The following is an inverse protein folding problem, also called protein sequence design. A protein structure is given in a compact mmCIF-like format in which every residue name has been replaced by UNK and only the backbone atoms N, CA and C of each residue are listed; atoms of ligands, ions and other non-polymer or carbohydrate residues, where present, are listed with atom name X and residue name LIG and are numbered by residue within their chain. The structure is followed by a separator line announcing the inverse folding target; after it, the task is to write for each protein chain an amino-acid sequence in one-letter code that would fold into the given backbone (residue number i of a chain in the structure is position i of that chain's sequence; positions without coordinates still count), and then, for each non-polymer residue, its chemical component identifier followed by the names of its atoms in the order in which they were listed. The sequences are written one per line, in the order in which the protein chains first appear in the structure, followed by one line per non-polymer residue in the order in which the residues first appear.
data_IF_405612233859
#
_entry.id   IF_405612233859
#
_cell.length_a   1.000
_cell.length_b   1.000
_cell.length_c   1.000
_cell.angle_alpha   90.00
_cell.angle_beta   90.00
_cell.angle_gamma   90.00
#
_symmetry.space_group_name_H-M   'P 1'
#
loop_
_entity.id
_entity.type
_entity.pdbx_description
1 polymer ?
#
# COMPACT_ATOMS: atom_id res chain seq x y z
N UNK A 1 14.18 78.96 -21.18
CA UNK A 1 15.46 78.01 -21.17
C UNK A 1 15.00 77.23 -19.79
N UNK A 2 14.39 77.55 -19.28
CA UNK A 2 14.48 76.94 -17.54
C UNK A 2 13.44 75.45 -16.78
N UNK A 3 12.52 75.47 -18.09
CA UNK A 3 11.44 74.98 -17.67
C UNK A 3 11.48 73.71 -18.79
N UNK A 4 12.36 72.93 -19.36
CA UNK A 4 12.69 71.91 -18.91
C UNK A 4 13.61 70.78 -18.23
N UNK A 5 14.27 71.71 -17.71
CA UNK A 5 14.90 70.54 -16.49
C UNK A 5 14.01 70.29 -15.02
N UNK A 6 12.75 70.93 -14.70
CA UNK A 6 12.22 70.73 -13.63
C UNK A 6 11.43 69.92 -13.93
N UNK A 7 10.99 69.88 -15.45
CA UNK A 7 10.17 68.81 -15.66
C UNK A 7 10.60 67.26 -15.31
N UNK A 8 12.00 67.30 -16.02
CA UNK A 8 12.99 65.85 -16.05
C UNK A 8 12.84 65.15 -14.46
N UNK A 9 13.20 66.52 -13.86
CA UNK A 9 13.32 66.15 -12.25
C UNK A 9 12.41 65.34 -11.63
N UNK A 10 10.98 66.13 -11.64
CA UNK A 10 9.88 65.27 -11.50
C UNK A 10 9.57 64.01 -11.67
N UNK A 11 9.87 63.87 -13.25
CA UNK A 11 9.45 62.44 -13.83
C UNK A 11 11.08 61.57 -13.19
N UNK A 12 11.95 62.18 -12.84
CA UNK A 12 12.97 60.81 -12.02
C UNK A 12 12.66 60.43 -10.76
N UNK A 13 11.88 61.40 -9.81
CA UNK A 13 11.33 61.11 -8.92
C UNK A 13 10.55 60.21 -8.40
N UNK A 14 9.42 60.67 -8.93
CA UNK A 14 8.65 59.70 -9.30
C UNK A 14 8.50 58.30 -9.90
N UNK A 15 9.41 58.43 -10.15
CA UNK A 15 9.33 56.60 -11.59
C UNK A 15 10.27 55.99 -10.15
N UNK A 16 11.22 56.23 -9.59
CA UNK A 16 11.86 56.17 -8.52
C UNK A 16 10.74 55.92 -7.33
N UNK A 17 10.04 56.49 -6.83
CA UNK A 17 9.25 56.17 -5.69
C UNK A 17 8.08 54.88 -5.95
N UNK A 18 7.82 54.83 -7.49
CA UNK A 18 7.12 53.98 -8.04
C UNK A 18 7.81 52.43 -7.86
N UNK A 19 9.07 52.77 -8.59
CA UNK A 19 10.31 50.95 -8.46
C UNK A 19 10.25 50.69 -6.92
N UNK A 20 10.30 51.65 -6.16
CA UNK A 20 10.58 51.50 -4.62
C UNK A 20 9.37 50.72 -3.71
N UNK A 21 8.20 50.85 -4.26
CA UNK A 21 7.08 50.66 -3.79
C UNK A 21 6.40 48.96 -4.32
N UNK A 22 6.88 48.80 -5.36
CA UNK A 22 6.81 47.37 -6.37
C UNK A 22 7.70 46.57 -5.46
N UNK A 23 8.76 46.77 -5.18
CA UNK A 23 9.59 46.22 -4.87
C UNK A 23 9.38 45.80 -3.33
N UNK A 24 8.69 46.86 -2.45
CA UNK A 24 8.29 46.34 -0.93
C UNK A 24 6.93 45.36 -1.22
N UNK A 25 6.07 45.45 -2.30
CA UNK A 25 5.06 44.61 -2.41
C UNK A 25 5.39 43.19 -2.85
N UNK A 26 6.11 43.07 -3.53
CA UNK A 26 6.63 42.07 -4.27
C UNK A 26 8.03 41.46 -3.06
N UNK A 27 8.51 41.75 -2.35
CA UNK A 27 9.11 41.48 -0.99
C UNK A 27 8.25 40.71 0.41
N UNK A 28 6.71 41.47 0.72
CA UNK A 28 5.41 41.40 0.97
C UNK A 28 5.42 40.11 0.69
N UNK A 29 4.62 40.16 -0.42
CA UNK A 29 4.15 38.98 -1.41
C UNK A 29 5.26 37.53 -1.16
N UNK A 30 6.38 37.38 -0.99
CA UNK A 30 7.08 36.43 -1.25
C UNK A 30 7.23 36.34 0.21
N UNK A 31 7.11 37.19 1.28
CA UNK A 31 7.03 36.52 2.51
C UNK A 31 6.20 35.92 3.30
N UNK A 32 4.63 36.11 2.60
CA UNK A 32 3.54 35.53 3.01
C UNK A 32 3.69 34.57 2.51
N UNK A 33 3.87 34.38 1.04
CA UNK A 33 4.34 32.55 0.12
C UNK A 33 5.24 32.17 1.13
N UNK A 34 6.20 32.39 1.60
CA UNK A 34 7.05 31.06 2.06
C UNK A 34 6.34 31.09 4.21
N UNK A 35 5.23 31.55 4.23
CA UNK A 35 4.96 31.66 5.39
C UNK A 35 3.35 30.37 5.45
N UNK A 36 2.90 30.89 4.67
CA UNK A 36 1.57 29.79 4.30
C UNK A 36 2.35 28.36 3.53
N UNK A 37 3.64 28.21 2.94
CA UNK A 37 4.08 27.35 2.16
C UNK A 37 4.90 26.55 3.67
N UNK A 38 4.96 27.05 4.99
CA UNK A 38 5.65 26.75 5.73
C UNK A 38 4.43 26.13 7.00
N UNK A 39 3.57 26.97 6.59
CA UNK A 39 2.37 26.34 7.37
C UNK A 39 1.59 25.57 7.06
N UNK A 40 1.43 24.91 5.57
CA UNK A 40 1.25 23.77 4.43
C UNK A 40 2.04 22.63 4.99
N UNK A 41 3.36 22.53 5.30
CA UNK A 41 4.54 21.94 5.29
C UNK A 41 4.30 21.22 6.94
N UNK A 42 3.76 22.23 7.90
CA UNK A 42 3.88 21.85 9.35
C UNK A 42 2.58 21.62 9.77
N UNK A 43 1.22 21.81 8.91
CA UNK A 43 0.04 20.99 9.00
C UNK A 43 0.13 19.40 8.28
N UNK A 44 0.88 19.17 7.05
CA UNK A 44 0.94 17.76 6.68
C UNK A 44 1.88 16.85 7.70
N UNK A 45 3.01 17.65 8.36
CA UNK A 45 3.61 16.92 8.96
C UNK A 45 2.89 16.50 10.53
N UNK A 46 1.82 17.28 10.74
CA UNK A 46 0.84 17.05 11.81
C UNK A 46 0.09 16.00 11.74
N UNK A 47 -0.64 16.19 10.42
CA UNK A 47 -1.39 15.02 9.84
C UNK A 47 -0.89 13.39 9.86
N UNK A 48 0.12 13.84 9.51
CA UNK A 48 1.16 12.33 9.22
C UNK A 48 1.80 11.68 10.61
N UNK A 49 1.66 12.44 11.74
CA UNK A 49 2.08 11.66 12.55
C UNK A 49 1.14 11.72 14.09
N UNK A 50 -0.47 11.99 13.24
CA UNK A 50 -1.49 11.25 13.94
C UNK A 50 -1.79 10.09 13.65
N UNK A 51 -1.74 10.13 12.46
CA UNK A 51 -2.31 8.22 11.42
C UNK A 51 -1.19 7.54 11.89
N UNK A 52 0.39 7.67 12.68
CA UNK A 52 1.40 6.47 12.74
C UNK A 52 0.87 6.62 14.20
N UNK A 53 0.24 7.13 15.66
CA UNK A 53 0.06 6.81 16.54
C UNK A 53 -1.20 5.73 17.23
N UNK A 54 -2.29 6.59 16.04
CA UNK A 54 -3.20 4.92 16.47
C UNK A 54 -2.95 3.91 15.71
N UNK A 55 -2.39 3.27 14.72
CA UNK A 55 -2.20 2.14 14.26
C UNK A 55 -1.05 1.32 14.91
N UNK A 56 -0.03 1.89 15.75
CA UNK A 56 0.51 1.52 16.60
C UNK A 56 -0.36 0.55 18.15
N UNK A 57 -1.00 1.94 18.53
CA UNK A 57 -1.56 1.73 19.95
C UNK A 57 -3.44 0.33 19.51
N UNK A 58 -3.66 0.44 18.17
CA UNK A 58 -4.64 -0.31 18.03
C UNK A 58 -4.47 -2.04 18.77
N UNK A 59 -6.06 -2.11 19.04
CA UNK A 59 -5.95 -3.15 20.50
C UNK A 59 -7.26 -4.13 19.36
N UNK A 60 -6.80 -6.16 19.62
CA UNK A 60 -7.89 -6.77 19.36
C UNK A 60 -8.97 -6.77 20.51
N UNK A 61 -9.89 -6.61 20.46
CA UNK A 61 -11.69 -6.69 21.66
C UNK A 61 -11.46 -8.09 21.90
N UNK A 62 -11.88 -8.03 23.19
CA UNK A 62 -12.15 -9.50 23.81
C UNK A 62 -13.37 -10.43 22.64
N UNK A 63 -14.15 -9.51 22.07
CA UNK A 63 -15.05 -10.03 21.06
C UNK A 63 -14.09 -10.42 19.34
N UNK A 64 -13.41 -9.34 19.29
CA UNK A 64 -12.44 -9.78 18.05
C UNK A 64 -11.45 -11.14 17.83
N UNK A 65 -10.76 -10.89 19.13
CA UNK A 65 -10.00 -12.60 19.78
C UNK A 65 -10.34 -13.44 19.70
N UNK A 66 -11.70 -13.69 20.74
CA UNK A 66 -12.76 -15.07 20.02
C UNK A 66 -12.90 -15.03 19.10
N UNK A 67 -13.47 -14.39 18.06
CA UNK A 67 -14.24 -14.16 16.46
C UNK A 67 -13.15 -14.97 15.81
N UNK A 68 -11.70 -14.45 15.61
CA UNK A 68 -10.56 -14.62 15.14
C UNK A 68 -9.61 -16.37 15.50
N UNK A 69 -9.69 -16.48 16.32
CA UNK A 69 -9.47 -17.07 17.48
C UNK A 69 -9.87 -18.52 16.60
N UNK A 70 -11.70 -18.85 16.87
CA UNK A 70 -12.70 -19.34 16.18
C UNK A 70 -12.20 -19.98 15.24
N UNK A 71 -12.16 -18.98 13.94
CA UNK A 71 -12.00 -19.02 13.05
C UNK A 71 -10.52 -19.78 12.33
N UNK A 72 -9.54 -18.59 12.40
CA UNK A 72 -8.35 -19.75 12.61
C UNK A 72 -7.97 -21.25 13.06
N UNK A 73 -8.53 -21.07 14.60
CA UNK A 73 -8.63 -22.96 14.95
C UNK A 73 -9.15 -23.63 14.23
N UNK A 74 -10.22 -23.37 13.81
CA UNK A 74 -11.31 -24.15 12.91
C UNK A 74 -10.81 -24.28 11.64
N UNK A 75 -9.89 -23.21 10.78
CA UNK A 75 -9.50 -23.75 9.56
C UNK A 75 -8.28 -24.83 9.81
N UNK A 76 -7.68 -24.61 11.07
CA UNK A 76 -6.56 -26.06 11.11
C UNK A 76 -6.92 -27.46 11.18
N UNK A 77 -8.34 -26.87 12.29
CA UNK A 77 -8.77 -28.55 12.37
C UNK A 77 -9.65 -28.83 10.96
N UNK A 78 -9.66 -28.67 10.33
CA UNK A 78 -10.39 -29.18 9.23
C UNK A 78 -9.45 -29.34 8.39
N UNK A 79 -8.25 -29.07 8.73
CA UNK A 79 -7.13 -29.69 7.61
C UNK A 79 -6.22 -30.40 7.96
N UNK A 80 -6.20 -31.81 7.42
CA UNK A 80 -4.86 -32.46 7.70
C UNK A 80 -3.76 -32.41 7.54
N UNK A 81 -2.36 -32.51 7.81
CA UNK A 81 -1.35 -32.26 8.26
C UNK A 81 -0.77 -30.94 8.18
N UNK A 82 -1.18 -30.10 9.07
CA UNK A 82 -0.39 -28.79 9.45
C UNK A 82 -0.97 -27.85 8.59
N UNK A 83 -1.95 -28.07 7.76
CA UNK A 83 -2.00 -27.00 6.80
C UNK A 83 -2.89 -26.17 7.48
N UNK A 84 -3.92 -25.06 6.43
CA UNK A 84 -5.21 -24.38 6.97
C UNK A 84 -6.36 -24.54 5.73
N UNK A 85 -7.42 -24.59 6.10
CA UNK A 85 -8.40 -24.61 5.52
C UNK A 85 -8.68 -23.59 5.16
N UNK A 86 -8.98 -22.86 3.94
CA UNK A 86 -9.64 -21.41 3.26
C UNK A 86 -11.08 -22.13 2.83
N UNK A 87 -12.06 -21.30 4.14
CA UNK A 87 -13.29 -21.84 3.39
C UNK A 87 -13.78 -21.01 2.37
N UNK A 88 -13.54 -20.03 1.77
CA UNK A 88 -13.60 -18.94 0.64
C UNK A 88 -13.44 -19.70 -0.40
N UNK A 89 -12.33 -19.99 -0.74
CA UNK A 89 -11.77 -21.08 -1.69
C UNK A 89 -12.16 -22.21 -2.02
N UNK A 90 -12.36 -22.99 -0.40
CA UNK A 90 -12.78 -24.24 -0.36
C UNK A 90 -11.40 -24.98 -0.44
N UNK A 91 -10.20 -24.83 -0.37
CA UNK A 91 -8.94 -25.19 -0.53
C UNK A 91 -7.97 -24.83 0.40
N UNK A 92 -6.87 -25.67 0.23
CA UNK A 92 -5.48 -26.17 1.56
C UNK A 92 -4.46 -25.33 1.55
N UNK A 93 -4.23 -24.09 2.26
CA UNK A 93 -3.57 -23.57 2.37
C UNK A 93 -2.35 -24.00 2.99
N UNK A 94 -0.83 -24.01 2.35
CA UNK A 94 0.35 -24.99 2.76
C UNK A 94 1.45 -23.46 3.53
N UNK A 95 2.27 -23.95 4.60
CA UNK A 95 3.15 -23.30 5.12
C UNK A 95 1.87 -21.81 5.87
N UNK A 96 1.06 -22.17 6.43
CA UNK A 96 0.59 -20.74 6.33
C UNK A 96 1.49 -20.08 8.08
N UNK A 97 1.34 -18.63 7.34
CA UNK A 97 1.46 -17.69 8.59
C UNK A 97 0.57 -16.50 8.97
N UNK A 98 0.47 -15.92 10.38
CA UNK A 98 -0.38 -14.55 10.41
C UNK A 98 0.13 -13.76 11.06
N UNK A 99 -0.15 -12.31 10.45
CA UNK A 99 0.64 -11.01 11.17
C UNK A 99 -0.38 -10.38 11.49
N UNK A 100 -0.50 -9.17 12.83
CA UNK A 100 -1.44 -9.12 13.25
C UNK A 100 -1.25 -7.49 13.26
N UNK A 101 -1.92 -6.50 12.29
CA UNK A 101 -1.69 -5.30 12.04
C UNK A 101 -3.27 -4.28 12.27
N UNK A 102 -3.69 -2.93 12.35
CA UNK A 102 -4.64 -2.12 11.84
C UNK A 102 -4.36 -1.84 10.00
N UNK A 103 -4.86 -2.65 9.23
CA UNK A 103 -4.35 -2.27 8.09
C UNK A 103 -5.04 -1.04 7.56
N UNK A 104 -6.45 -1.02 7.91
CA UNK A 104 -7.66 0.44 6.96
C UNK A 104 -7.52 1.47 8.14
N UNK A 105 -6.63 1.27 9.44
CA UNK A 105 -6.52 2.83 9.96
C UNK A 105 -7.47 3.40 10.80
N UNK A 106 -8.79 2.03 11.10
CA UNK A 106 -9.92 2.22 11.83
C UNK A 106 -9.46 2.18 13.35
N UNK A 107 -8.49 1.95 14.18
CA UNK A 107 -8.19 1.48 15.50
C UNK A 107 -8.29 0.91 15.93
N UNK A 108 -9.16 -0.65 15.35
CA UNK A 108 -8.58 -2.30 15.47
C UNK A 108 -8.01 -2.87 14.60
N UNK A 109 -7.34 -3.86 15.53
CA UNK A 109 -6.57 -5.01 14.21
C UNK A 109 -7.00 -5.86 13.97
N UNK A 110 -6.59 -5.86 12.50
CA UNK A 110 -6.82 -6.74 11.55
C UNK A 110 -5.95 -7.92 11.41
N UNK A 111 -6.32 -9.44 11.29
CA UNK A 111 -5.63 -10.54 11.52
C UNK A 111 -5.88 -10.92 9.96
N UNK A 112 -3.99 -11.10 9.21
CA UNK A 112 -3.62 -11.27 7.90
C UNK A 112 -2.97 -12.82 7.94
N UNK A 113 -4.07 -14.19 7.77
CA UNK A 113 -2.86 -15.20 7.15
C UNK A 113 -2.69 -15.45 5.59
N UNK A 114 -1.84 -15.86 5.74
CA UNK A 114 -0.95 -15.98 4.51
C UNK A 114 -0.52 -17.23 3.86
N UNK A 115 -0.50 -17.60 2.41
CA UNK A 115 0.50 -19.25 2.53
C UNK A 115 0.38 -19.21 1.08
N UNK A 116 0.29 -20.74 0.69
CA UNK A 116 0.74 -21.10 -0.63
C UNK A 116 -0.99 -22.30 -0.56
N UNK A 117 -1.41 -21.77 -1.83
CA UNK A 117 -3.03 -22.77 -1.93
C UNK A 117 -2.95 -23.47 -2.99
N UNK A 118 -3.71 -24.19 -2.39
CA UNK A 118 -3.29 -25.69 -3.28
C UNK A 118 -2.43 -26.25 -4.35
N UNK A 119 -2.04 -27.13 -4.71
CA UNK A 119 -1.53 -27.91 -5.34
C UNK A 119 -0.58 -27.14 -6.46
N UNK A 120 -1.35 -25.86 -7.01
CA UNK A 120 -0.20 -24.94 -7.80
C UNK A 120 0.54 -23.67 -7.00
N UNK A 121 0.71 -23.92 -5.94
CA UNK A 121 1.45 -23.13 -4.69
C UNK A 121 1.40 -21.75 -5.23
N UNK A 122 -0.30 -21.38 -5.62
CA UNK A 122 -0.62 -20.25 -5.86
C UNK A 122 -0.67 -19.33 -4.16
N UNK A 123 0.36 -18.26 -4.71
CA UNK A 123 0.30 -16.98 -3.14
C UNK A 123 -0.74 -16.59 -2.93
N UNK A 124 -1.35 -16.87 -1.57
CA UNK A 124 -2.63 -16.40 -1.44
C UNK A 124 -2.51 -15.29 0.16
N UNK A 125 -3.50 -14.71 0.81
CA UNK A 125 -3.72 -14.40 1.72
C UNK A 125 -5.23 -13.78 1.96
N UNK A 126 -5.72 -13.91 3.30
CA UNK A 126 -7.12 -13.82 4.10
C UNK A 126 -6.75 -12.81 4.90
N UNK A 127 -7.46 -11.96 5.16
CA UNK A 127 -7.36 -10.56 5.85
C UNK A 127 -8.73 -10.67 6.37
N UNK A 128 -8.89 -10.91 8.20
CA UNK A 128 -10.23 -11.25 8.57
C UNK A 128 -9.92 -9.93 9.98
N UNK A 129 -11.34 -9.00 9.23
CA UNK A 129 -11.71 -7.58 9.87
C UNK A 129 -12.67 -7.53 10.31
N UNK A 130 -12.81 -6.82 11.55
CA UNK A 130 -14.65 -6.14 12.07
C UNK A 130 -14.68 -4.51 12.06
N UNK A 131 -15.43 -4.38 11.03
CA UNK A 131 -15.82 -3.10 10.14
C UNK A 131 -17.31 -3.46 10.56
N UNK A 132 -17.73 -1.65 10.63
CA UNK A 132 -19.15 -1.56 11.04
C UNK A 132 -20.03 -2.65 12.01
N UNK A 133 -19.70 -2.80 12.31
CA UNK A 133 -20.31 -4.26 13.41
C UNK A 133 -20.09 -5.59 13.38
N UNK A 134 -19.69 -5.55 11.85
CA UNK A 134 -19.33 -6.70 11.40
C UNK A 134 -17.94 -7.35 11.09
N UNK A 135 -18.30 -8.98 11.18
CA UNK A 135 -16.65 -9.60 10.81
C UNK A 135 -16.79 -10.04 9.81
N UNK A 136 -15.68 -9.66 8.71
CA UNK A 136 -15.86 -10.17 7.26
C UNK A 136 -14.38 -10.46 6.93
N UNK A 137 -14.10 -11.94 6.08
CA UNK A 137 -13.29 -12.21 5.49
C UNK A 137 -13.06 -11.72 3.77
N UNK A 138 -11.75 -10.83 3.56
CA UNK A 138 -11.44 -10.14 2.56
C UNK A 138 -10.09 -11.36 1.93
N UNK A 139 -10.83 -12.00 0.90
CA UNK A 139 -9.90 -12.42 0.14
C UNK A 139 -8.81 -11.74 -1.01
N UNK A 140 -7.28 -11.68 -0.91
CA UNK A 140 -6.43 -11.31 -1.58
C UNK A 140 -5.60 -11.54 -2.36
N UNK A 141 -4.90 -11.72 -3.96
CA UNK A 141 -3.69 -12.48 -3.92
C UNK A 141 -2.67 -11.91 -3.53
N UNK A 142 -1.42 -13.28 -3.92
CA UNK A 142 -0.46 -13.12 -3.23
C UNK A 142 -0.06 -13.37 -1.99
N UNK A 143 1.55 -13.53 -1.26
CA UNK A 143 1.73 -13.55 -0.01
C UNK A 143 2.21 -12.70 -0.01
N UNK A 144 1.72 -12.03 1.82
CA UNK A 144 1.90 -11.09 2.73
C UNK A 144 3.56 -10.63 2.44
N UNK A 145 3.52 -9.51 1.99
CA UNK A 145 5.06 -8.93 2.33
C UNK A 145 5.20 -7.52 3.43
N UNK A 146 4.59 -6.38 3.33
CA UNK A 146 4.20 -5.70 3.67
C UNK A 146 2.85 -5.08 4.05
N UNK A 147 2.94 -3.95 5.18
CA UNK A 147 1.83 -3.31 5.94
C UNK A 147 1.82 -1.81 5.96
N UNK A 148 0.92 -1.47 6.06
CA UNK A 148 0.62 -0.09 7.02
C UNK A 148 -0.74 0.51 6.92
N UNK A 149 -1.16 1.00 7.78
CA UNK A 149 -2.26 1.97 8.40
C UNK A 149 -3.20 2.09 6.83
N UNK A 150 -2.70 2.29 5.63
CA UNK A 150 -3.44 2.15 4.35
C UNK A 150 -3.54 1.56 3.36
N UNK A 151 -3.17 0.08 4.21
CA UNK A 151 -3.62 -0.90 3.21
C UNK A 151 -1.91 -1.99 3.72
N UNK A 152 -1.97 -3.02 2.46
CA UNK A 152 -1.14 -4.07 2.47
C UNK A 152 -0.34 -3.83 1.03
N UNK A 153 1.10 -4.81 0.64
CA UNK A 153 1.55 -5.22 0.01
C UNK A 153 2.13 -6.98 0.10
N UNK A 154 1.69 -7.40 -1.19
CA UNK A 154 1.66 -8.84 -1.79
C UNK A 154 2.19 -9.17 -2.51
N UNK A 155 2.98 -10.20 -2.53
CA UNK A 155 4.01 -10.81 -3.85
C UNK A 155 3.44 -12.60 -3.79
N UNK A 156 3.57 -12.41 -5.20
CA UNK A 156 2.88 -13.86 -6.27
C UNK A 156 3.73 -13.74 -7.47
N UNK A 157 4.36 -14.90 -7.11
CA UNK A 157 5.68 -15.72 -8.33
C UNK A 157 4.61 -16.87 -8.95
N UNK A 158 4.80 -16.82 -10.09
CA UNK A 158 4.28 -18.00 -10.88
C UNK A 158 4.49 -18.09 -12.29
N UNK A 159 4.75 -19.55 -12.60
CA UNK A 159 5.02 -20.01 -14.01
C UNK A 159 3.43 -20.50 -15.25
N UNK A 160 4.12 -20.01 -16.42
CA UNK A 160 3.56 -20.52 -17.57
C UNK A 160 3.95 -21.38 -18.18
N UNK A 161 2.84 -22.48 -19.24
CA UNK A 161 3.64 -22.78 -20.37
C UNK A 161 4.66 -23.74 -19.86
N UNK A 162 4.74 -24.80 -19.23
CA UNK A 162 6.45 -25.43 -18.96
C UNK A 162 7.18 -25.05 -18.61
N UNK A 163 7.31 -23.87 -17.84
CA UNK A 163 8.50 -22.81 -17.71
C UNK A 163 9.09 -21.95 -18.72
N UNK A 164 8.10 -21.67 -19.77
CA UNK A 164 8.15 -20.53 -20.80
C UNK A 164 8.09 -19.49 -20.13
N UNK A 165 7.60 -19.15 -19.23
CA UNK A 165 7.70 -17.56 -18.60
C UNK A 165 7.59 -17.95 -16.91
N UNK A 166 8.06 -16.96 -16.57
CA UNK A 166 8.44 -16.83 -15.07
C UNK A 166 7.58 -15.33 -14.97
N UNK A 167 6.41 -15.17 -14.00
CA UNK A 167 6.18 -13.66 -13.77
C UNK A 167 6.13 -13.77 -12.06
N UNK A 168 6.59 -12.16 -11.73
CA UNK A 168 6.45 -11.80 -10.46
C UNK A 168 5.46 -10.32 -10.18
N UNK A 169 4.16 -10.60 -9.80
CA UNK A 169 3.54 -10.36 -9.30
C UNK A 169 3.39 -9.53 -7.84
N UNK A 170 3.43 -7.94 -8.08
CA UNK A 170 3.45 -6.99 -6.62
C UNK A 170 2.04 -6.29 -7.18
N UNK A 171 0.94 -6.54 -5.81
CA UNK A 171 0.12 -5.87 -5.38
C UNK A 171 -0.22 -5.18 -4.57
N UNK A 172 -0.53 -3.65 -4.54
CA UNK A 172 -0.54 -3.04 -3.51
C UNK A 172 -1.87 -2.90 -3.17
N UNK A 173 -2.50 -3.27 -2.28
CA UNK A 173 -4.26 -3.28 -1.93
C UNK A 173 -4.57 -1.72 -0.84
N UNK A 174 -5.13 -1.08 -1.53
CA UNK A 174 -5.70 0.23 -0.76
C UNK A 174 -6.81 -0.24 0.15
N UNK A 175 -7.59 0.09 1.43
CA UNK A 175 -8.60 0.30 1.93
C UNK A 175 -8.45 1.33 2.91
N UNK A 176 -10.17 1.63 2.60
CA UNK A 176 -11.09 2.48 3.59
C UNK A 176 -11.38 1.98 4.93
N UNK A 177 -11.78 2.95 5.77
CA UNK A 177 -12.18 2.51 7.29
C UNK A 177 -12.72 1.59 7.37
N UNK A 178 -14.04 1.23 6.37
CA UNK A 178 -14.96 0.69 6.22
C UNK A 178 -14.40 -0.98 5.56
N UNK A 179 -13.08 -1.27 5.62
CA UNK A 179 -12.09 -2.46 5.03
C UNK A 179 -12.74 -2.94 3.50
N UNK A 180 -13.38 -1.61 2.54
CA UNK A 180 -13.64 -1.92 1.18
C UNK A 180 -12.09 -2.02 0.69
N UNK A 181 -11.35 -2.52 -0.49
CA UNK A 181 -11.05 -2.49 -0.98
C UNK A 181 -10.80 -1.43 -2.53
N UNK A 182 -10.73 0.37 -1.92
CA UNK A 182 -10.93 1.22 -2.90
C UNK A 182 -9.74 1.61 -4.09
N UNK A 183 -8.99 0.58 -4.06
CA UNK A 183 -7.79 0.91 -5.26
C UNK A 183 -7.09 -0.25 -4.89
N UNK A 184 -6.38 -0.87 -5.86
CA UNK A 184 -4.92 -1.61 -6.09
C UNK A 184 -4.16 -1.16 -7.65
N UNK A 185 -3.26 -1.66 -6.98
CA UNK A 185 -2.32 -1.27 -8.10
C UNK A 185 -1.01 -2.46 -8.22
N UNK A 186 -1.03 -2.89 -9.25
CA UNK A 186 -0.51 -4.14 -9.57
C UNK A 186 1.03 -3.60 -10.49
N UNK A 187 2.02 -4.36 -9.88
CA UNK A 187 3.47 -4.15 -11.20
C UNK A 187 3.81 -5.92 -11.71
N UNK A 188 4.04 -6.03 -12.79
CA UNK A 188 4.00 -7.56 -12.84
C UNK A 188 4.97 -7.20 -13.77
N UNK A 189 6.32 -8.34 -13.90
CA UNK A 189 7.79 -8.15 -14.11
C UNK A 189 7.43 -9.70 -14.33
N UNK A 190 7.11 -9.62 -16.10
CA UNK A 190 7.74 -11.34 -16.98
C UNK A 190 8.87 -11.35 -17.04
N UNK A 191 9.89 -12.84 -17.34
CA UNK A 191 10.76 -13.01 -17.86
C UNK A 191 10.47 -14.39 -18.91
N UNK A 192 10.41 -14.16 -20.31
CA UNK A 192 10.40 -14.86 -21.36
C UNK A 192 11.01 -15.87 -21.88
N UNK A 193 11.64 -17.04 -21.04
CA UNK A 193 12.71 -17.79 -21.40
C UNK A 193 12.25 -18.76 -22.93
N UNK A 194 11.58 -18.67 -23.84
CA UNK A 194 10.22 -19.72 -24.55
C UNK A 194 9.66 -18.98 -24.74
N UNK A 195 9.52 -18.03 -26.35
CA UNK A 195 8.32 -17.83 -26.81
C UNK A 195 8.00 -18.40 -28.11
N UNK A 196 6.63 -19.59 -27.39
CA UNK A 196 6.42 -20.59 -28.55
C UNK A 196 5.72 -19.87 -30.07
N UNK A 197 4.49 -18.71 -30.26
CA UNK A 197 4.39 -18.00 -31.16
C UNK A 197 5.80 -18.04 -32.27
N UNK A 198 6.69 -17.87 -31.90
CA UNK A 198 7.67 -17.57 -32.40
C UNK A 198 9.10 -18.52 -32.77
N UNK A 199 8.88 -19.51 -32.30
CA UNK A 199 9.87 -20.84 -31.66
C UNK A 199 11.45 -19.98 -31.24
N UNK A 200 11.10 -19.10 -30.46
CA UNK A 200 12.56 -18.19 -29.97
C UNK A 200 12.52 -18.70 -28.87
N UNK A 201 14.03 -19.64 -28.36
CA UNK A 201 14.80 -19.34 -27.09
C UNK A 201 15.66 -18.54 -26.93
N UNK A 202 15.32 -17.58 -25.45
CA UNK A 202 15.99 -16.80 -25.67
C UNK A 202 17.14 -17.08 -24.07
N UNK A 203 18.44 -16.85 -23.84
CA UNK A 203 19.67 -17.57 -23.54
C UNK A 203 19.46 -16.80 -22.00
N UNK A 204 19.23 -15.55 -22.11
CA UNK A 204 19.28 -14.97 -20.60
C UNK A 204 17.52 -14.44 -20.45
N UNK A 205 16.46 -14.87 -20.91
CA UNK A 205 15.31 -14.17 -21.12
C UNK A 205 15.14 -13.13 -21.24
N UNK A 206 14.13 -12.71 -22.08
CA UNK A 206 13.29 -11.31 -21.98
C UNK A 206 12.20 -10.90 -21.58
N UNK A 207 13.22 -9.98 -20.41
CA UNK A 207 12.01 -8.99 -19.47
C UNK A 207 11.27 -7.59 -20.26
N UNK A 208 9.55 -8.12 -19.89
CA UNK A 208 8.58 -7.24 -19.82
C UNK A 208 8.31 -6.51 -18.25
N UNK A 209 8.07 -5.49 -18.33
CA UNK A 209 7.32 -4.80 -16.72
C UNK A 209 5.85 -3.82 -17.65
N UNK A 210 5.16 -4.13 -16.43
CA UNK A 210 3.61 -3.60 -16.87
C UNK A 210 3.34 -2.87 -15.00
N UNK A 211 3.11 -1.71 -15.35
CA UNK A 211 2.18 -0.97 -14.20
C UNK A 211 0.83 -0.66 -14.06
N UNK A 212 0.20 -1.09 -13.05
CA UNK A 212 -1.32 -0.38 -13.50
C UNK A 212 -2.28 -0.05 -12.24
N UNK A 213 -3.15 0.77 -12.24
CA UNK A 213 -3.93 1.38 -11.16
C UNK A 213 -5.07 0.78 -11.65
N UNK A 214 -5.75 -0.12 -10.69
CA UNK A 214 -7.03 -0.54 -10.82
C UNK A 214 -8.44 0.02 -9.85
N UNK A 215 -9.31 0.18 -10.04
CA UNK A 215 -10.37 0.75 -9.36
C UNK A 215 -11.55 0.03 -9.72
N UNK A 216 -12.30 -0.86 -9.00
CA UNK A 216 -12.96 -1.61 -9.67
C UNK A 216 -12.69 -2.38 -10.69
N UNK A 217 -13.98 -2.21 -11.70
CA UNK A 217 -13.56 -2.77 -13.30
C UNK A 217 -12.55 -2.06 -14.24
N UNK A 218 -11.97 -0.75 -13.88
CA UNK A 218 -11.51 -0.04 -14.36
C UNK A 218 -9.76 0.09 -14.00
N UNK A 219 -9.32 -0.17 -15.12
CA UNK A 219 -7.42 -0.44 -15.42
C UNK A 219 -6.92 0.95 -15.80
N UNK A 220 -5.97 1.38 -15.45
CA UNK A 220 -5.35 2.52 -15.96
C UNK A 220 -3.39 2.25 -15.98
N UNK A 221 -2.55 2.14 -16.90
CA UNK A 221 -1.52 2.21 -17.01
C UNK A 221 -0.52 3.49 -16.26
N UNK A 222 0.27 3.03 -15.46
CA UNK A 222 0.92 4.10 -14.52
C UNK A 222 2.12 3.61 -14.78
N UNK A 223 3.03 5.10 -14.51
CA UNK A 223 4.43 4.69 -14.35
C UNK A 223 5.08 3.83 -13.62
N UNK A 224 6.65 2.57 -13.33
CA UNK A 224 7.51 2.57 -12.69
C UNK A 224 7.93 3.45 -11.29
N UNK A 225 7.46 4.62 -11.93
CA UNK A 225 8.15 5.91 -10.92
C UNK A 225 6.72 6.00 -9.64
N UNK A 226 5.62 5.95 -9.81
CA UNK A 226 4.44 5.97 -9.28
C UNK A 226 4.07 4.63 -8.84
N UNK A 227 4.62 3.96 -8.99
CA UNK A 227 4.37 2.48 -8.64
C UNK A 227 4.73 2.43 -6.96
N UNK A 228 6.45 2.60 -7.37
CA UNK A 228 7.19 2.76 -6.55
C UNK A 228 7.01 4.28 -5.26
N UNK A 229 6.40 5.04 -5.41
CA UNK A 229 6.12 6.23 -4.23
C UNK A 229 4.88 5.75 -3.93
N UNK A 230 3.64 5.02 -4.41
CA UNK A 230 2.64 4.01 -3.68
C UNK A 230 3.51 2.94 -2.82
N UNK A 231 4.21 2.27 -3.51
CA UNK A 231 4.65 1.31 -2.55
C UNK A 231 5.55 1.60 -1.17
N UNK A 232 6.16 2.84 -1.46
CA UNK A 232 6.93 3.07 -0.18
C UNK A 232 6.00 3.47 0.81
N UNK A 233 4.69 3.76 0.47
CA UNK A 233 3.95 4.35 1.60
C UNK A 233 2.96 3.33 2.03
N UNK A 234 2.63 1.94 1.21
CA UNK A 234 2.22 0.45 1.89
C UNK A 234 3.45 -0.49 2.94
N UNK A 235 4.25 -0.61 1.64
CA UNK A 235 5.13 -1.29 2.47
C UNK A 235 6.13 -1.04 3.43
N UNK A 236 5.35 0.13 4.34
CA UNK A 236 5.86 0.39 4.96
C UNK A 236 6.69 -0.24 6.32
N UNK A 237 6.31 -1.38 6.87
CA UNK A 237 6.24 -2.29 7.43
C UNK A 237 6.66 -3.53 6.81
N UNK A 238 8.30 -3.90 6.41
CA UNK A 238 8.27 -5.89 5.82
C UNK A 238 7.66 -6.56 7.37
N UNK A 239 7.10 -7.17 6.65
CA UNK A 239 6.57 -8.52 8.05
C UNK A 239 7.21 -9.51 7.66
N UNK A 240 7.22 -10.25 6.59
CA UNK A 240 7.90 -11.68 6.20
C UNK A 240 8.75 -11.93 6.59
N UNK A 241 9.57 -11.91 7.68
CA UNK A 241 10.66 -12.28 8.72
C UNK A 241 9.65 -12.17 10.29
N UNK A 242 8.86 -11.46 10.06
CA UNK A 242 7.98 -11.00 11.36
C UNK A 242 6.61 -11.59 11.83
N UNK A 243 5.77 -12.71 10.60
CA UNK A 243 5.14 -13.52 10.54
C UNK A 243 4.76 -14.51 11.29
N UNK A 244 4.17 -14.68 11.69
CA UNK A 244 3.94 -16.15 12.91
C UNK A 244 3.15 -17.53 12.65
N UNK A 245 4.39 -18.46 12.27
CA UNK A 245 3.35 -20.05 12.19
C UNK A 245 2.13 -20.17 12.01
N UNK A 246 1.27 -19.84 11.80
CA UNK A 246 -0.27 -20.52 11.77
C UNK A 246 -0.24 -21.65 12.93
N UNK A 247 -0.47 -22.05 13.82
CA UNK A 247 -0.87 -23.21 14.68
C UNK A 247 -1.81 -22.35 15.90
N UNK A 248 -1.91 -23.48 16.70
CA UNK A 248 -3.16 -22.95 18.48
C UNK A 248 -2.28 -22.47 19.17
N UNK A 249 -0.66 -22.62 19.16
CA UNK A 249 -0.04 -22.30 20.61
C UNK A 249 -0.15 -20.70 20.29
N UNK A 250 0.76 -20.43 19.19
CA UNK A 250 0.84 -18.65 18.33
C UNK A 250 -0.51 -17.99 18.84
N UNK A 251 -1.67 -18.68 18.01
CA UNK A 251 -2.91 -18.24 17.71
C UNK A 251 -3.36 -17.50 19.33
N UNK A 252 -2.69 -18.31 20.07
CA UNK A 252 -3.06 -18.10 21.64
C UNK A 252 -2.37 -17.19 22.23
N UNK A 253 -1.05 -17.08 21.73
CA UNK A 253 0.20 -16.13 22.06
C UNK A 253 -0.28 -14.99 21.81
N UNK A 254 -0.42 -14.91 20.50
CA UNK A 254 -0.17 -13.26 19.77
C UNK A 254 -1.87 -12.78 19.92
N UNK A 255 -3.14 -13.83 19.55
CA UNK A 255 -4.52 -12.31 19.82
C UNK A 255 -4.64 -12.50 21.17
N UNK A 256 -4.09 -12.90 22.50
CA UNK A 256 -4.18 -12.44 23.64
C UNK A 256 -4.39 -10.78 23.90
#
# INVERSE_FOLDING_TARGET
MTDNITVWYNIKHNSLKISKDNRKGKKKKKKIRKMIGVLFMTCILLFTSVTQSEAATAKLTQSEKKVYTRWMISGIKKSEYGTYYNSKRQGIMFGPKFYVYDINGDGHKDVIVTGLLGLRSMSYSEIYMHVDGKYRVIPVKGSLYGVSSQGIYTVEDDYTGAGAEYYKTLTLYKFDKHGRITKHYEYRKTTTYYDMDRNIRYKNGKISQTCKSIVGNRSKNISIKEFRRVKSHINKYNVSKKMHTLNSSNIRKYLK
#
